data_IF_801480260089
#
_entry.id   IF_801480260089
#
_cell.length_a   1.000
_cell.length_b   1.000
_cell.length_c   1.000
_cell.angle_alpha   90.00
_cell.angle_beta   90.00
_cell.angle_gamma   90.00
#
_symmetry.space_group_name_H-M   'P 1'
#
loop_
_entity.id
_entity.type
_entity.pdbx_description
1 polymer ?
#
# COMPACT_ATOMS: atom_id res chain seq x y z
N UNK A 1 5.63 -31.15 -66.44
CA UNK A 1 4.57 -32.14 -65.91
C UNK A 1 4.38 -33.08 -66.81
N UNK A 2 3.97 -34.64 -66.67
CA UNK A 2 3.92 -35.46 -67.12
C UNK A 2 2.10 -35.71 -67.58
N UNK A 3 1.78 -36.22 -68.76
CA UNK A 3 0.75 -36.16 -68.99
C UNK A 3 -0.34 -36.72 -68.35
N UNK A 4 0.20 -37.79 -67.47
CA UNK A 4 -0.70 -38.41 -66.42
C UNK A 4 -1.15 -37.50 -65.55
N UNK A 5 0.05 -36.64 -65.10
CA UNK A 5 -0.38 -35.68 -64.04
C UNK A 5 -1.44 -34.67 -64.45
N UNK A 6 -1.17 -33.84 -65.31
CA UNK A 6 -2.20 -33.32 -66.18
C UNK A 6 -3.44 -33.57 -66.11
N UNK A 7 -3.99 -34.93 -66.64
CA UNK A 7 -5.12 -35.54 -65.93
C UNK A 7 -5.81 -35.85 -64.64
N UNK A 8 -4.99 -35.92 -63.87
CA UNK A 8 -5.29 -35.92 -62.71
C UNK A 8 -5.24 -35.03 -61.68
N UNK A 9 -4.92 -33.37 -62.44
CA UNK A 9 -5.37 -32.55 -61.95
C UNK A 9 -6.96 -31.72 -62.27
N UNK A 10 -7.08 -32.41 -63.56
CA UNK A 10 -8.56 -31.66 -64.17
C UNK A 10 -9.61 -32.60 -63.47
N UNK A 11 -9.01 -34.18 -62.89
CA UNK A 11 -9.91 -34.96 -62.65
C UNK A 11 -10.42 -34.51 -61.60
N UNK A 12 -9.37 -33.85 -60.13
CA UNK A 12 -10.13 -33.07 -58.93
C UNK A 12 -10.71 -31.66 -59.31
N UNK A 13 -10.43 -30.70 -60.56
CA UNK A 13 -11.10 -30.10 -60.70
C UNK A 13 -12.72 -30.11 -61.36
N UNK A 14 -12.66 -31.42 -62.17
CA UNK A 14 -14.23 -31.92 -62.33
C UNK A 14 -15.09 -31.84 -61.40
N UNK A 15 -14.36 -32.96 -60.05
CA UNK A 15 -15.43 -33.10 -58.96
C UNK A 15 -15.62 -31.82 -58.29
N UNK A 16 -14.79 -30.91 -58.15
CA UNK A 16 -15.04 -29.69 -57.04
C UNK A 16 -16.02 -28.83 -58.13
N UNK A 17 -16.19 -29.08 -59.30
CA UNK A 17 -17.00 -28.23 -60.00
C UNK A 17 -18.28 -28.53 -60.09
N UNK A 18 -18.49 -30.21 -60.08
CA UNK A 18 -19.94 -30.47 -59.64
C UNK A 18 -20.81 -30.09 -58.14
N UNK A 19 -19.34 -30.28 -57.05
CA UNK A 19 -20.07 -29.54 -56.03
C UNK A 19 -20.48 -28.16 -55.39
N UNK A 20 -19.70 -27.57 -57.17
CA UNK A 20 -19.95 -26.01 -57.24
C UNK A 20 -18.80 -25.02 -56.21
N UNK A 21 -17.24 -25.65 -56.00
CA UNK A 21 -16.51 -25.03 -55.57
C UNK A 21 -15.65 -24.44 -56.14
N UNK A 22 -15.59 -24.65 -57.12
CA UNK A 22 -14.43 -23.94 -58.53
C UNK A 22 -14.82 -22.32 -58.03
N UNK A 23 -13.50 -21.41 -58.57
CA UNK A 23 -13.75 -20.18 -59.01
C UNK A 23 -13.59 -20.23 -60.52
N UNK A 24 -14.25 -18.68 -60.71
CA UNK A 24 -14.41 -18.51 -62.12
C UNK A 24 -12.75 -18.67 -63.10
N UNK A 25 -11.96 -18.63 -62.57
CA UNK A 25 -10.78 -18.60 -63.57
C UNK A 25 -10.36 -20.32 -63.98
N UNK A 26 -10.57 -21.27 -62.49
CA UNK A 26 -9.87 -22.66 -62.80
C UNK A 26 -11.31 -23.21 -63.12
N UNK A 27 -12.49 -22.53 -63.49
CA UNK A 27 -14.18 -23.14 -64.55
C UNK A 27 -12.89 -22.61 -66.00
N UNK A 28 -12.76 -21.94 -66.02
CA UNK A 28 -12.31 -21.51 -67.70
C UNK A 28 -11.44 -22.46 -68.23
N UNK A 29 -10.34 -22.52 -67.11
CA UNK A 29 -8.74 -23.50 -67.20
C UNK A 29 -9.95 -24.94 -67.35
N UNK A 30 -10.68 -25.64 -66.53
CA UNK A 30 -11.26 -26.81 -67.13
C UNK A 30 -11.76 -27.03 -68.37
N UNK A 31 -13.06 -25.93 -68.35
CA UNK A 31 -13.67 -25.92 -69.91
C UNK A 31 -12.53 -25.96 -71.13
N UNK A 32 -11.05 -25.05 -70.91
CA UNK A 32 -10.26 -25.44 -72.02
C UNK A 32 -10.03 -26.66 -72.42
N UNK A 33 -9.14 -27.44 -71.04
CA UNK A 33 -8.93 -28.91 -71.28
C UNK A 33 -9.68 -30.07 -72.04
N UNK A 34 -11.09 -29.95 -70.84
CA UNK A 34 -12.49 -30.24 -72.02
C UNK A 34 -12.68 -30.34 -73.26
N UNK A 35 -12.23 -28.73 -73.55
CA UNK A 35 -12.41 -28.63 -75.26
C UNK A 35 -11.25 -29.28 -76.03
N UNK A 36 -10.08 -29.55 -75.20
CA UNK A 36 -8.88 -30.12 -76.09
C UNK A 36 -8.72 -31.85 -75.53
N UNK A 37 -9.02 -32.05 -74.77
CA UNK A 37 -9.05 -33.57 -74.20
C UNK A 37 -10.07 -34.44 -74.43
N UNK A 38 -10.33 -35.78 -75.24
CA UNK A 38 -11.59 -36.30 -75.11
C UNK A 38 -11.61 -37.44 -73.86
N UNK A 39 -10.25 -37.72 -73.42
CA UNK A 39 -10.60 -38.94 -72.24
C UNK A 39 -10.96 -38.02 -71.34
N UNK A 40 -10.92 -36.79 -70.82
CA UNK A 40 -11.80 -36.03 -69.47
C UNK A 40 -13.00 -35.78 -69.75
N UNK A 41 -13.35 -34.96 -71.29
CA UNK A 41 -14.63 -34.88 -71.32
C UNK A 41 -15.82 -36.21 -71.29
N UNK A 42 -15.39 -37.23 -71.58
CA UNK A 42 -15.91 -38.76 -71.43
C UNK A 42 -16.00 -39.20 -70.07
N UNK A 43 -15.30 -38.52 -69.18
CA UNK A 43 -14.78 -38.88 -67.76
C UNK A 43 -15.66 -38.24 -66.53
N UNK A 44 -15.54 -36.90 -67.41
CA UNK A 44 -16.74 -35.10 -66.84
C UNK A 44 -18.29 -35.88 -67.27
N UNK A 45 -18.33 -36.17 -68.82
CA UNK A 45 -20.07 -37.16 -68.86
C UNK A 45 -20.68 -38.04 -67.79
N UNK A 46 -19.59 -38.89 -67.41
CA UNK A 46 -19.74 -40.22 -66.22
C UNK A 46 -20.26 -39.93 -65.26
N UNK A 47 -19.28 -38.83 -64.56
CA UNK A 47 -19.00 -38.16 -62.78
C UNK A 47 -20.35 -37.79 -63.42
N UNK A 48 -20.82 -36.70 -64.06
CA UNK A 48 -21.88 -35.84 -63.92
C UNK A 48 -23.52 -37.02 -64.22
N UNK A 49 -23.49 -37.46 -65.14
CA UNK A 49 -24.19 -39.30 -65.18
C UNK A 49 -24.22 -39.33 -63.88
N UNK A 50 -23.36 -40.19 -62.98
CA UNK A 50 -23.50 -40.42 -61.92
C UNK A 50 -24.11 -39.70 -60.68
N UNK A 51 -23.96 -38.53 -61.01
CA UNK A 51 -24.52 -37.21 -60.14
C UNK A 51 -25.66 -37.02 -60.16
N UNK A 52 -26.25 -36.73 -61.29
CA UNK A 52 -27.49 -36.87 -61.65
C UNK A 52 -28.57 -38.23 -61.05
N UNK A 53 -27.72 -39.39 -61.71
CA UNK A 53 -28.51 -40.74 -60.91
C UNK A 53 -28.83 -40.66 -59.18
N UNK A 54 -27.62 -39.84 -58.79
CA UNK A 54 -27.65 -39.88 -57.09
C UNK A 54 -28.90 -38.96 -56.68
N UNK A 55 -28.79 -37.89 -57.25
CA UNK A 55 -29.79 -36.98 -56.81
C UNK A 55 -31.55 -37.21 -57.22
N UNK A 56 -31.55 -38.34 -58.07
CA UNK A 56 -32.90 -38.86 -58.35
C UNK A 56 -32.90 -39.90 -57.04
N UNK A 57 -32.39 -39.66 -56.15
CA UNK A 57 -33.12 -41.11 -55.18
C UNK A 57 -33.82 -40.41 -54.14
N UNK A 58 -34.94 -41.00 -53.37
CA UNK A 58 -35.76 -40.05 -52.59
C UNK A 58 -35.05 -39.77 -51.44
N UNK A 59 -35.60 -38.55 -51.01
CA UNK A 59 -34.78 -37.95 -49.88
C UNK A 59 -35.52 -38.50 -48.77
N UNK A 60 -34.80 -39.32 -48.06
CA UNK A 60 -34.97 -40.04 -46.63
C UNK A 60 -35.36 -39.00 -45.57
N UNK A 61 -37.04 -38.62 -45.01
CA UNK A 61 -37.00 -38.18 -44.03
C UNK A 61 -36.32 -38.31 -42.41
N UNK A 62 -35.88 -37.40 -41.88
CA UNK A 62 -34.97 -37.35 -40.80
C UNK A 62 -35.90 -37.65 -39.75
N UNK A 63 -35.76 -38.41 -39.28
CA UNK A 63 -36.69 -39.19 -37.99
C UNK A 63 -36.46 -38.02 -37.17
N UNK A 64 -37.43 -37.48 -36.29
CA UNK A 64 -37.77 -36.27 -35.75
C UNK A 64 -36.92 -36.45 -34.07
N UNK A 65 -36.84 -37.80 -33.66
CA UNK A 65 -35.98 -38.22 -32.52
C UNK A 65 -34.72 -37.62 -32.76
N UNK A 66 -34.15 -37.59 -33.75
CA UNK A 66 -32.26 -37.38 -33.92
C UNK A 66 -32.85 -35.67 -34.24
N UNK A 67 -33.20 -35.31 -34.64
CA UNK A 67 -33.25 -33.61 -34.62
C UNK A 67 -33.58 -33.11 -32.87
N UNK A 68 -34.33 -33.98 -31.71
CA UNK A 68 -34.56 -33.60 -30.74
C UNK A 68 -33.05 -34.16 -29.88
N UNK A 69 -32.34 -35.24 -30.00
CA UNK A 69 -31.03 -35.78 -29.85
C UNK A 69 -30.50 -34.46 -30.10
N UNK A 70 -30.00 -34.20 -31.32
CA UNK A 70 -28.85 -32.86 -32.10
C UNK A 70 -29.17 -31.73 -30.85
N UNK A 71 -29.89 -31.09 -31.21
CA UNK A 71 -30.53 -29.70 -30.76
C UNK A 71 -30.29 -30.34 -29.05
N UNK A 72 -30.94 -31.34 -28.27
CA UNK A 72 -30.27 -31.28 -26.75
C UNK A 72 -28.77 -31.28 -26.66
N UNK A 73 -28.18 -31.73 -27.64
CA UNK A 73 -26.57 -31.71 -27.66
C UNK A 73 -25.87 -30.36 -27.73
N UNK A 74 -26.72 -29.46 -28.78
CA UNK A 74 -25.90 -28.31 -29.13
C UNK A 74 -25.87 -27.04 -28.02
N UNK A 75 -27.52 -27.51 -27.36
CA UNK A 75 -27.84 -27.06 -26.14
C UNK A 75 -26.73 -27.18 -25.08
N UNK A 76 -26.74 -28.52 -24.69
CA UNK A 76 -25.44 -28.74 -23.92
C UNK A 76 -24.04 -28.67 -23.94
N UNK A 77 -23.80 -28.37 -24.88
CA UNK A 77 -22.19 -28.03 -25.15
C UNK A 77 -22.44 -26.35 -25.19
N UNK A 78 -23.22 -25.59 -26.16
CA UNK A 78 -23.85 -23.98 -26.35
C UNK A 78 -23.78 -23.86 -24.97
N UNK A 79 -24.72 -24.06 -24.05
CA UNK A 79 -24.53 -23.46 -22.53
C UNK A 79 -23.24 -23.77 -21.48
N UNK A 80 -22.46 -24.78 -22.18
CA UNK A 80 -21.10 -24.91 -21.50
C UNK A 80 -20.28 -23.95 -22.02
N UNK A 81 -20.54 -23.90 -22.90
CA UNK A 81 -19.64 -22.44 -23.21
C UNK A 81 -19.99 -20.77 -22.68
N UNK A 82 -21.15 -20.99 -22.64
CA UNK A 82 -21.46 -19.48 -22.06
C UNK A 82 -21.25 -19.43 -20.94
N UNK A 83 -21.06 -20.99 -19.77
CA UNK A 83 -21.16 -20.30 -18.27
C UNK A 83 -19.64 -20.77 -18.04
N UNK A 84 -18.85 -21.04 -19.50
CA UNK A 84 -16.95 -19.91 -19.38
C UNK A 84 -16.65 -18.89 -19.81
N UNK A 85 -17.97 -18.40 -20.18
CA UNK A 85 -17.31 -16.86 -20.77
C UNK A 85 -18.20 -15.48 -19.12
N UNK A 86 -18.57 -16.77 -18.18
CA UNK A 86 -18.70 -15.91 -16.56
C UNK A 86 -17.48 -15.74 -15.90
N UNK A 87 -16.21 -16.66 -16.53
CA UNK A 87 -15.30 -16.05 -16.25
C UNK A 87 -14.25 -14.31 -16.74
N UNK A 88 -15.10 -14.01 -17.62
CA UNK A 88 -14.81 -12.91 -18.29
C UNK A 88 -15.51 -11.78 -17.54
N UNK A 89 -14.89 -11.98 -16.64
CA UNK A 89 -14.37 -10.93 -15.19
C UNK A 89 -13.35 -10.82 -15.28
N UNK A 90 -12.12 -11.33 -16.11
CA UNK A 90 -10.97 -11.56 -16.00
C UNK A 90 -10.32 -10.54 -17.38
N UNK A 91 -11.34 -10.15 -17.74
CA UNK A 91 -10.82 -9.14 -18.61
C UNK A 91 -10.99 -7.62 -18.16
N UNK A 92 -10.19 -7.45 -17.17
CA UNK A 92 -10.12 -6.07 -16.06
C UNK A 92 -9.75 -5.29 -17.26
N UNK A 93 -10.61 -3.83 -17.25
CA UNK A 93 -10.83 -3.07 -18.74
C UNK A 93 -8.65 -2.18 -18.63
N UNK A 94 -7.83 -2.27 -18.86
CA UNK A 94 -6.62 -1.87 -18.85
C UNK A 94 -6.51 -0.77 -17.97
N UNK A 95 -7.23 0.32 -18.50
CA UNK A 95 -7.82 1.59 -17.82
C UNK A 95 -7.42 1.59 -16.74
N UNK A 96 -8.57 0.61 -15.82
CA UNK A 96 -8.52 0.34 -14.23
C UNK A 96 -7.00 -0.35 -13.58
N UNK A 97 -6.80 -0.96 -14.59
CA UNK A 97 -5.17 -1.68 -14.18
C UNK A 97 -4.07 -0.29 -14.27
N UNK A 98 -4.32 0.32 -15.12
CA UNK A 98 -2.95 1.76 -15.14
C UNK A 98 -3.59 2.58 -14.20
N UNK A 99 -4.27 2.84 -13.56
CA UNK A 99 -4.81 4.10 -12.72
C UNK A 99 -4.44 3.38 -11.51
N UNK A 100 -4.57 1.93 -11.00
CA UNK A 100 -3.81 1.78 -9.66
C UNK A 100 -2.64 1.40 -9.75
N UNK A 101 -1.93 1.12 -10.48
CA UNK A 101 -0.49 0.92 -11.36
C UNK A 101 0.08 2.29 -10.11
N UNK A 102 -0.45 3.52 -11.59
CA UNK A 102 -0.06 4.61 -11.16
C UNK A 102 -0.26 5.20 -9.68
N UNK A 103 -1.25 5.00 -9.53
CA UNK A 103 -1.43 5.56 -7.59
C UNK A 103 -0.86 5.11 -6.74
N UNK A 104 -0.23 3.45 -7.08
CA UNK A 104 0.52 2.64 -6.20
C UNK A 104 2.23 3.21 -6.41
N UNK A 105 2.56 3.42 -7.36
CA UNK A 105 3.46 3.83 -7.65
C UNK A 105 3.82 5.72 -7.40
N UNK A 106 2.89 6.54 -7.53
CA UNK A 106 2.92 7.47 -7.33
C UNK A 106 2.92 7.80 -5.24
N UNK A 107 2.03 6.83 -4.55
CA UNK A 107 2.40 6.54 -3.24
C UNK A 107 3.63 5.85 -2.68
N UNK A 108 4.47 5.27 -3.41
CA UNK A 108 5.78 4.09 -2.98
C UNK A 108 6.76 5.98 -3.49
N UNK A 109 6.21 6.57 -4.43
CA UNK A 109 7.64 8.06 -4.08
C UNK A 109 7.28 8.91 -3.39
N UNK A 110 6.11 9.05 -3.23
CA UNK A 110 5.67 9.94 -2.08
C UNK A 110 6.55 9.92 -0.62
N UNK A 111 6.46 8.39 -0.41
CA UNK A 111 6.56 7.62 1.02
C UNK A 111 8.25 7.63 0.59
N UNK A 112 8.80 7.48 0.12
CA UNK A 112 10.32 7.68 -0.38
C UNK A 112 10.90 9.17 -0.56
N UNK A 113 10.13 10.04 -0.79
CA UNK A 113 10.16 11.14 -1.04
C UNK A 113 10.47 11.96 0.43
N UNK A 114 9.38 11.88 1.39
CA UNK A 114 8.99 11.66 3.20
C UNK A 114 10.11 11.19 3.90
N UNK A 115 10.67 9.93 3.85
CA UNK A 115 11.29 9.23 4.03
C UNK A 115 12.80 9.60 3.90
N UNK A 116 13.34 10.22 2.70
CA UNK A 116 14.69 11.30 2.16
C UNK A 116 15.05 12.57 2.65
N UNK A 117 13.53 13.03 2.66
CA UNK A 117 13.94 14.20 3.70
C UNK A 117 14.24 13.88 5.06
N UNK A 118 15.57 13.37 5.49
CA UNK A 118 15.74 13.36 6.91
C UNK A 118 15.12 15.05 7.74
N UNK A 119 13.93 14.84 8.28
CA UNK A 119 13.43 15.89 9.38
C UNK A 119 14.27 15.79 10.67
N UNK A 120 15.51 16.58 10.51
CA UNK A 120 16.48 16.58 11.12
C UNK A 120 15.81 17.41 12.13
N UNK A 121 15.07 16.94 13.56
CA UNK A 121 14.43 17.48 14.70
C UNK A 121 15.89 17.63 15.01
N UNK A 122 16.19 18.78 14.98
CA UNK A 122 17.06 19.39 15.77
C UNK A 122 16.41 19.47 17.41
N UNK A 123 16.52 18.09 18.13
CA UNK A 123 16.77 18.66 19.35
C UNK A 123 17.86 19.23 19.95
N UNK A 124 17.21 20.99 20.41
CA UNK A 124 18.52 21.60 21.15
C UNK A 124 19.41 20.43 22.18
N UNK A 125 20.09 19.96 22.07
CA UNK A 125 21.37 19.34 23.06
C UNK A 125 21.71 20.94 23.61
N UNK A 126 20.97 21.26 24.37
CA UNK A 126 21.98 22.15 25.17
C UNK A 126 22.50 22.08 26.62
N UNK A 127 23.39 22.42 26.89
CA UNK A 127 23.49 21.91 28.30
C UNK A 127 22.86 22.66 29.02
N UNK A 128 22.05 21.57 29.77
CA UNK A 128 20.67 21.44 30.17
C UNK A 128 21.16 21.97 31.90
N UNK A 129 20.57 22.77 32.56
CA UNK A 129 20.99 23.17 34.01
C UNK A 129 19.57 23.04 34.27
N UNK A 130 19.36 22.80 35.29
CA UNK A 130 18.14 22.02 36.79
C UNK A 130 18.68 22.97 37.20
N UNK A 131 17.91 24.23 37.73
CA UNK A 131 17.29 24.94 38.83
C UNK A 131 16.35 24.35 39.29
N UNK A 132 16.21 24.49 40.69
CA UNK A 132 15.09 24.26 41.97
C UNK A 132 15.14 26.04 42.87
N UNK A 133 14.05 26.28 42.62
CA UNK A 133 13.50 27.44 43.10
C UNK A 133 12.76 27.49 44.37
N UNK A 134 12.96 28.20 45.46
CA UNK A 134 11.62 28.02 46.26
C UNK A 134 10.86 29.10 46.26
N UNK A 135 11.26 30.18 45.56
CA UNK A 135 10.06 31.60 45.86
C UNK A 135 10.01 31.78 44.98
N UNK A 136 8.70 32.16 44.31
CA UNK A 136 8.24 32.71 42.83
C UNK A 136 9.22 34.10 42.43
N UNK A 137 9.65 35.05 43.10
CA UNK A 137 10.11 36.23 42.78
C UNK A 137 11.32 35.96 42.37
N UNK A 138 11.77 34.93 42.54
CA UNK A 138 13.78 34.63 42.27
C UNK A 138 13.23 34.42 40.72
N UNK A 139 12.05 33.36 40.16
CA UNK A 139 11.47 32.71 39.72
C UNK A 139 11.75 33.74 38.37
N UNK A 140 10.87 35.36 38.75
CA UNK A 140 10.48 35.94 38.18
C UNK A 140 11.75 36.75 37.72
N UNK A 141 12.66 37.14 38.78
CA UNK A 141 14.14 38.07 37.89
C UNK A 141 15.03 36.91 37.60
N UNK A 142 15.07 35.46 37.57
CA UNK A 142 15.63 34.51 36.32
C UNK A 142 15.21 34.97 35.32
N UNK A 143 14.10 34.62 35.27
CA UNK A 143 13.01 35.10 33.53
C UNK A 143 13.20 37.03 33.06
N UNK A 144 13.94 37.69 34.21
CA UNK A 144 13.83 39.17 33.79
C UNK A 144 15.38 38.60 33.47
N UNK A 145 16.01 38.46 34.08
CA UNK A 145 17.45 37.97 33.66
C UNK A 145 17.99 37.94 32.36
N UNK A 146 16.85 36.33 31.67
CA UNK A 146 17.65 36.11 30.52
C UNK A 146 16.78 36.97 29.34
N UNK A 147 15.55 37.55 29.47
CA UNK A 147 15.18 38.38 28.60
C UNK A 147 15.90 39.56 28.41
N UNK A 148 17.18 40.28 29.44
CA UNK A 148 17.81 41.02 29.40
C UNK A 148 19.04 40.69 28.50
N UNK A 149 19.86 39.62 29.00
CA UNK A 149 20.52 38.90 28.17
C UNK A 149 20.03 38.68 26.63
N UNK A 150 19.16 39.05 26.41
CA UNK A 150 18.82 38.53 25.00
C UNK A 150 18.57 36.99 24.56
N UNK A 151 17.99 36.18 25.90
CA UNK A 151 17.45 34.97 25.79
C UNK A 151 15.97 34.95 25.91
N UNK A 152 15.29 33.85 25.10
CA UNK A 152 14.33 33.55 24.96
C UNK A 152 13.59 32.99 26.17
N UNK A 153 12.52 32.89 26.86
CA UNK A 153 11.84 32.43 28.18
C UNK A 153 10.25 31.54 27.79
N UNK A 154 10.59 30.35 27.67
CA UNK A 154 9.57 29.65 27.47
C UNK A 154 8.98 28.93 28.52
N UNK A 155 8.08 28.09 28.60
CA UNK A 155 7.19 27.22 29.23
C UNK A 155 6.40 26.21 28.44
N UNK A 156 6.61 25.22 28.20
CA UNK A 156 5.94 23.86 27.99
C UNK A 156 6.05 23.95 26.55
N UNK A 157 7.54 24.34 25.83
CA UNK A 157 7.96 24.69 24.49
C UNK A 157 6.97 26.10 24.11
N UNK A 158 6.45 26.80 24.72
CA UNK A 158 5.23 28.08 24.04
C UNK A 158 6.04 29.48 24.86
N UNK A 159 6.93 30.65 23.83
CA UNK A 159 7.39 31.85 24.30
C UNK A 159 6.22 32.09 25.35
N UNK A 160 7.06 32.73 26.24
CA UNK A 160 6.43 33.84 27.03
C UNK A 160 7.16 35.30 27.20
N UNK A 161 6.03 36.05 26.75
CA UNK A 161 6.08 37.49 26.61
C UNK A 161 6.57 38.10 27.80
N UNK A 162 7.54 39.51 27.74
CA UNK A 162 8.02 40.09 29.07
C UNK A 162 6.97 40.59 29.41
N UNK A 163 7.24 40.89 30.78
CA UNK A 163 6.02 41.24 31.97
C UNK A 163 4.83 40.42 31.87
N UNK A 164 4.74 39.15 31.72
CA UNK A 164 3.67 38.21 31.87
C UNK A 164 3.93 37.82 33.49
N UNK A 165 2.42 37.45 33.59
CA UNK A 165 2.65 36.85 35.40
C UNK A 165 3.29 35.27 35.28
N UNK A 166 4.32 35.57 35.65
CA UNK A 166 4.48 33.95 35.95
C UNK A 166 4.35 33.01 37.11
N UNK A 167 2.89 32.21 37.32
CA UNK A 167 2.18 32.32 38.36
C UNK A 167 3.19 30.88 39.07
N UNK A 168 2.38 30.71 40.22
CA UNK A 168 3.01 30.15 41.39
C UNK A 168 3.50 28.95 41.22
N UNK A 169 2.93 28.00 39.87
CA UNK A 169 3.55 26.53 39.75
C UNK A 169 3.76 26.44 38.10
N UNK A 170 5.10 26.34 37.69
CA UNK A 170 5.56 25.89 36.58
C UNK A 170 6.96 25.89 36.39
N UNK A 171 7.43 24.63 35.91
CA UNK A 171 8.64 24.70 34.86
C UNK A 171 9.10 25.90 33.44
N UNK A 172 9.78 26.38 33.93
CA UNK A 172 10.40 27.61 32.60
C UNK A 172 11.93 26.83 32.31
N UNK A 173 11.78 26.78 31.17
CA UNK A 173 12.61 26.90 29.57
C UNK A 173 13.27 28.33 29.55
N UNK A 174 14.57 28.63 30.20
CA UNK A 174 15.37 29.78 29.83
C UNK A 174 16.48 29.32 28.54
N UNK A 175 16.56 30.13 27.26
CA UNK A 175 17.33 29.44 26.18
C UNK A 175 18.00 30.95 26.39
N UNK A 176 19.40 30.85 26.38
CA UNK A 176 20.31 31.83 26.44
C UNK A 176 21.63 31.48 25.27
N UNK A 177 21.55 32.71 24.20
CA UNK A 177 22.75 32.60 23.36
C UNK A 177 24.30 32.16 24.13
N UNK A 178 24.83 31.19 23.65
CA UNK A 178 26.18 31.19 24.95
C UNK A 178 27.04 32.08 25.04
N UNK A 179 27.23 33.24 23.79
CA UNK A 179 27.77 34.25 23.73
C UNK A 179 27.83 35.16 24.84
N UNK A 180 26.32 35.50 25.39
CA UNK A 180 25.44 35.84 26.28
C UNK A 180 25.66 35.55 27.49
N UNK A 181 26.11 34.30 27.95
CA UNK A 181 26.08 33.80 29.32
C UNK A 181 26.70 34.77 29.98
N UNK A 182 27.82 34.93 29.84
CA UNK A 182 28.52 35.87 31.23
C UNK A 182 27.18 37.50 31.12
N UNK A 183 26.80 37.66 30.58
CA UNK A 183 26.27 39.03 30.98
C UNK A 183 24.78 38.36 31.67
N UNK A 184 24.39 37.41 31.35
CA UNK A 184 22.85 36.42 32.29
C UNK A 184 23.86 36.19 33.92
N UNK A 185 24.70 35.26 33.34
CA UNK A 185 25.41 34.72 35.15
C UNK A 185 25.42 36.67 35.86
N UNK A 186 26.04 37.66 35.12
CA UNK A 186 25.90 38.82 36.09
C UNK A 186 24.82 39.28 36.73
N UNK A 187 23.75 39.36 35.68
CA UNK A 187 22.21 39.19 36.18
C UNK A 187 21.54 38.41 37.30
N UNK A 188 22.07 37.32 37.12
CA UNK A 188 21.56 36.25 37.54
C UNK A 188 22.20 35.57 39.42
N UNK A 189 23.80 36.57 39.45
CA UNK A 189 24.82 35.78 40.25
C UNK A 189 24.22 35.86 41.78
N UNK A 190 23.33 36.68 42.27
CA UNK A 190 23.34 36.81 43.31
C UNK A 190 21.88 35.97 43.94
N UNK A 191 21.43 35.80 43.03
CA UNK A 191 19.69 35.10 42.71
C UNK A 191 20.54 33.43 42.70
N UNK A 192 20.86 32.76 42.52
CA UNK A 192 21.54 31.51 42.65
C UNK A 192 22.78 31.35 42.74
N UNK A 193 23.02 30.31 43.84
CA UNK A 193 24.42 29.55 44.40
C UNK A 193 25.10 29.64 43.27
N UNK A 194 26.78 29.55 42.85
CA UNK A 194 27.68 28.61 42.30
C UNK A 194 27.58 27.32 41.17
N UNK A 195 26.93 26.15 42.50
CA UNK A 195 26.80 24.65 41.95
C UNK A 195 25.56 24.16 40.77
N UNK A 196 24.82 25.78 40.69
CA UNK A 196 23.64 25.42 40.34
C UNK A 196 23.88 26.34 39.10
N UNK A 197 25.19 27.35 38.58
CA UNK A 197 24.86 27.74 37.25
C UNK A 197 26.83 27.62 37.64
N UNK A 198 27.06 27.20 36.29
CA UNK A 198 29.03 27.09 36.36
C UNK A 198 29.09 28.12 35.13
N UNK A 199 30.06 29.00 35.90
CA UNK A 199 30.80 29.92 35.78
C UNK A 199 31.52 29.87 33.93
N UNK A 200 31.87 28.89 34.05
CA UNK A 200 32.84 28.33 32.49
C UNK A 200 31.51 26.89 31.74
N UNK A 201 31.05 27.13 30.74
CA UNK A 201 30.51 26.39 30.24
C UNK A 201 31.47 25.24 29.82
N UNK A 202 30.73 23.93 29.74
CA UNK A 202 32.34 22.89 28.86
C UNK A 202 31.95 23.54 27.16
N UNK A 203 33.03 22.94 26.66
CA UNK A 203 32.95 23.33 25.13
C UNK A 203 32.34 22.20 24.01
N UNK A 204 31.43 22.31 24.15
CA UNK A 204 30.37 21.90 22.98
C UNK A 204 29.73 22.82 22.07
N UNK A 205 30.30 22.60 20.39
CA UNK A 205 30.10 22.86 19.59
C UNK A 205 28.34 23.36 19.37
N UNK A 206 27.46 23.61 20.11
CA UNK A 206 26.47 23.96 20.59
C UNK A 206 26.56 25.85 20.41
N UNK A 207 25.24 26.19 20.03
CA UNK A 207 25.30 27.96 19.82
C UNK A 207 24.31 28.45 21.13
N UNK A 208 23.50 27.86 21.86
CA UNK A 208 22.62 28.11 23.03
C UNK A 208 22.29 27.03 24.55
N UNK A 209 22.28 27.90 25.62
CA UNK A 209 22.22 26.72 26.48
C UNK A 209 20.41 26.86 26.98
N UNK A 210 20.14 25.77 27.70
CA UNK A 210 18.90 25.78 28.40
C UNK A 210 18.79 25.46 29.73
N UNK A 211 17.93 26.41 30.40
CA UNK A 211 18.35 26.53 31.69
C UNK A 211 16.76 26.09 32.12
N UNK A 212 16.68 24.72 32.79
CA UNK A 212 15.49 24.81 33.38
C UNK A 212 15.38 25.08 35.08
N UNK A 213 14.26 26.18 34.89
CA UNK A 213 13.97 26.71 35.88
C UNK A 213 12.60 25.86 36.75
N UNK A 214 12.69 25.18 37.86
CA UNK A 214 11.25 24.31 38.60
C UNK A 214 11.18 25.34 39.84
N UNK A 215 10.02 25.94 40.03
CA UNK A 215 9.58 25.66 41.28
C UNK A 215 8.96 25.06 42.22
N UNK A 216 9.80 24.54 43.49
CA UNK A 216 9.83 23.86 44.45
C UNK A 216 8.89 24.80 45.83
N UNK A 217 7.78 23.95 45.83
CA UNK A 217 6.83 24.41 47.61
C UNK A 217 8.15 23.89 48.85
N UNK A 218 8.46 24.54 49.36
CA UNK A 218 9.00 24.42 50.65
C UNK A 218 7.87 23.25 51.11
N UNK A 219 8.30 22.07 51.44
CA UNK A 219 8.10 20.80 52.03
C UNK A 219 7.23 21.98 53.49
N UNK A 220 6.48 22.13 53.83
CA UNK A 220 5.48 22.67 55.31
C UNK A 220 6.22 21.36 56.42
N UNK A 221 7.13 22.09 57.01
CA UNK A 221 7.65 21.39 58.06
C UNK A 221 6.53 21.56 59.63
N UNK A 222 5.51 20.77 58.93
CA UNK A 222 4.39 20.83 60.35
C UNK A 222 5.63 19.44 61.54
N UNK A 223 5.80 19.85 62.87
CA UNK A 223 5.67 19.05 63.58
C UNK A 223 4.64 17.42 63.43
N UNK A 224 5.72 16.66 62.70
CA UNK A 224 5.06 15.20 62.73
C UNK A 224 5.12 14.85 64.12
N UNK A 225 4.04 14.66 64.85
CA UNK A 225 3.94 13.97 66.13
C UNK A 225 2.65 13.08 65.95
N UNK A 226 3.27 11.76 65.91
CA UNK A 226 2.41 10.58 65.63
C UNK A 226 3.11 9.44 65.29
N UNK A 227 4.07 8.49 66.87
CA UNK A 227 4.36 7.31 66.26
C UNK A 227 2.89 6.65 66.18
N UNK A 228 3.42 5.43 65.19
CA UNK A 228 2.34 4.37 65.15
C UNK A 228 3.23 3.36 64.45
N UNK A 229 3.79 2.13 64.86
CA UNK A 229 4.85 1.39 64.38
C UNK A 229 5.01 0.15 63.53
N UNK A 230 6.45 0.14 63.41
CA UNK A 230 6.60 -0.65 62.01
C UNK A 230 5.70 -1.91 61.28
N UNK A 231 5.50 -1.85 60.01
CA UNK A 231 5.00 -3.15 59.51
C UNK A 231 5.78 -3.89 58.28
N UNK A 232 6.82 -5.21 58.75
CA UNK A 232 7.99 -5.62 57.79
C UNK A 232 7.33 -5.58 56.46
N UNK A 233 8.35 -6.06 55.73
CA UNK A 233 7.69 -6.22 54.04
C UNK A 233 7.35 -7.13 53.20
N UNK A 234 6.43 -7.59 52.73
CA UNK A 234 5.90 -8.67 51.98
C UNK A 234 6.39 -9.17 51.14
N UNK A 235 6.68 -10.66 50.73
CA UNK A 235 7.29 -11.26 49.63
C UNK A 235 6.35 -11.35 48.32
N UNK A 236 7.13 -11.44 47.11
CA UNK A 236 5.88 -11.11 45.84
C UNK A 236 5.63 -12.60 45.56
N UNK A 237 4.00 -12.65 44.97
CA UNK A 237 3.30 -13.46 44.27
C UNK A 237 3.76 -14.27 43.15
N UNK A 238 4.06 -15.79 42.82
CA UNK A 238 4.14 -16.23 41.33
C UNK A 238 3.10 -16.76 41.18
N UNK A 239 2.72 -16.79 39.75
CA UNK A 239 1.03 -16.96 39.05
C UNK A 239 0.91 -18.74 38.88
N UNK A 240 -0.27 -18.43 39.40
CA UNK A 240 -1.04 -19.62 39.41
C UNK A 240 -1.52 -20.39 38.15
N UNK A 241 -0.83 -21.25 37.64
CA UNK A 241 -1.59 -22.24 36.47
C UNK A 241 -2.69 -22.52 36.16
N UNK A 242 -3.24 -22.66 34.53
CA UNK A 242 -4.99 -23.20 34.62
C UNK A 242 -5.01 -24.70 34.92
N UNK A 243 -6.08 -24.92 35.47
CA UNK A 243 -6.44 -26.18 35.33
C UNK A 243 -7.49 -26.35 34.39
N UNK A 244 -7.83 -27.58 33.67
CA UNK A 244 -8.62 -27.98 32.41
C UNK A 244 -10.00 -28.44 32.90
N UNK A 245 -11.24 -28.07 31.69
CA UNK A 245 -12.57 -28.29 32.43
C UNK A 245 -12.81 -30.22 32.45
N UNK A 246 -13.87 -30.10 33.06
CA UNK A 246 -13.89 -31.76 33.58
C UNK A 246 -15.13 -32.48 32.67
N UNK A 247 -14.83 -33.97 32.57
CA UNK A 247 -15.60 -34.27 31.00
C UNK A 247 -17.01 -34.69 31.26
N UNK A 248 -17.96 -34.50 30.09
CA UNK A 248 -19.39 -34.67 30.19
C UNK A 248 -19.97 -35.98 30.28
N UNK A 249 -20.87 -35.95 31.21
CA UNK A 249 -21.98 -36.86 31.25
C UNK A 249 -22.74 -37.31 30.35
N UNK A 250 -22.67 -38.16 29.55
CA UNK A 250 -23.97 -39.14 28.78
C UNK A 250 -24.67 -40.14 29.70
N UNK A 251 -26.23 -40.16 29.90
CA UNK A 251 -26.62 -40.92 30.21
C UNK A 251 -28.31 -40.24 30.19
N UNK A 252 -29.43 -40.39 29.81
CA UNK A 252 -29.68 -41.72 29.26
C UNK A 252 -31.10 -41.31 28.15
#
# INVERSE_FOLDING_TARGET
MTAHEEHEHFRRLMSEHLDGLLAEPQVRELEQHLAGCRQCREEFALLRRSVQLLRNLPQVEVPEELRHRLHRRLLRHGAAMRRRSSTSRWMVPFEATMAVLLATVGAIVLVLLVSSFPVTVTVPRGTLLELSVNRPERLYRLAESAWRSGGTVRRQGHLVPKGSRLGASGQLELWIPRPRWGDFLAAAGELVPAPALPAHLPPTGEQQVLVLVRLVRPARSGPRSGAGPASTPTPPKTPRGRQPPPPGGRAR
#
